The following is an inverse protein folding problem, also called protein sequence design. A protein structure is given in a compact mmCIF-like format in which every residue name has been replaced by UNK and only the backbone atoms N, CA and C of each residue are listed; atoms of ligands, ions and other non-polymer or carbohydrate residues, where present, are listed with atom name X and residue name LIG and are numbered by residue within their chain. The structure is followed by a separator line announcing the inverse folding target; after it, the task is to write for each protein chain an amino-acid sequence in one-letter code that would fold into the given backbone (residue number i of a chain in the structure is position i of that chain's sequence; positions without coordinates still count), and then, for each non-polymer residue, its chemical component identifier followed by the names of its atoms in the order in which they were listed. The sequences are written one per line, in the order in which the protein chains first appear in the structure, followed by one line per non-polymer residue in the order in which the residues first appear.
data_IF_584181728136
#
_entry.id   IF_584181728136
#
_cell.length_a   1.000
_cell.length_b   1.000
_cell.length_c   1.000
_cell.angle_alpha   90.00
_cell.angle_beta   90.00
_cell.angle_gamma   90.00
#
_symmetry.space_group_name_H-M   'P 1'
#
loop_
_entity.id
_entity.type
_entity.pdbx_description
1 polymer ?
#
# COMPACT_ATOMS: atom_id res chain seq x y z
N UNK A 1 -5.96 -29.87 -16.05
CA UNK A 1 -6.56 -28.89 -15.03
C UNK A 1 -6.12 -27.12 -15.81
N UNK A 2 -6.20 -27.34 -17.23
CA UNK A 2 -6.18 -26.27 -17.60
C UNK A 2 -7.09 -25.69 -18.85
N UNK A 3 -7.91 -26.44 -18.83
CA UNK A 3 -9.45 -26.53 -20.11
C UNK A 3 -10.56 -25.88 -19.69
N UNK A 4 -10.65 -25.13 -18.28
CA UNK A 4 -12.04 -24.55 -17.80
C UNK A 4 -11.74 -23.06 -17.59
N UNK A 5 -10.75 -22.40 -18.30
CA UNK A 5 -10.41 -21.07 -17.88
C UNK A 5 -11.15 -20.29 -19.92
N UNK A 6 -11.18 -20.95 -20.65
CA UNK A 6 -11.15 -20.59 -21.85
C UNK A 6 -12.64 -20.14 -22.41
N UNK A 7 -14.05 -20.62 -21.87
CA UNK A 7 -14.95 -20.25 -22.60
C UNK A 7 -15.27 -19.30 -21.25
N UNK A 8 -15.27 -18.79 -20.80
CA UNK A 8 -15.85 -17.47 -19.86
C UNK A 8 -15.65 -16.15 -20.47
N UNK A 9 -15.03 -15.53 -21.44
CA UNK A 9 -14.23 -14.44 -22.12
C UNK A 9 -14.88 -13.71 -23.12
N UNK A 10 -15.86 -14.64 -23.93
CA UNK A 10 -16.54 -13.77 -24.93
C UNK A 10 -18.14 -13.77 -24.85
N UNK A 11 -18.77 -13.06 -24.04
CA UNK A 11 -20.18 -12.88 -23.85
C UNK A 11 -20.51 -11.19 -23.18
N UNK A 12 -20.39 -10.53 -24.29
CA UNK A 12 -20.97 -9.40 -24.10
C UNK A 12 -21.09 -8.36 -22.66
N UNK A 13 -19.65 -7.37 -22.88
CA UNK A 13 -19.54 -6.35 -22.26
C UNK A 13 -20.22 -5.01 -22.91
N UNK A 14 -20.63 -5.24 -24.36
CA UNK A 14 -21.69 -3.99 -25.02
C UNK A 14 -22.80 -3.77 -25.11
N UNK A 15 -23.45 -4.15 -23.68
CA UNK A 15 -24.92 -4.09 -23.40
C UNK A 15 -25.34 -3.19 -22.33
N UNK A 16 -24.44 -2.49 -21.73
CA UNK A 16 -24.91 -1.62 -20.51
C UNK A 16 -24.85 -0.38 -20.66
N UNK A 17 -26.07 0.33 -21.05
CA UNK A 17 -26.44 2.15 -21.22
C UNK A 17 -25.44 2.37 -20.26
N UNK A 18 -24.86 3.50 -20.52
CA UNK A 18 -24.55 4.23 -19.23
C UNK A 18 -25.54 4.97 -18.78
N UNK A 19 -25.95 4.76 -17.58
CA UNK A 19 -27.59 5.36 -17.44
C UNK A 19 -26.52 6.73 -17.12
N UNK A 20 -26.73 7.92 -17.43
CA UNK A 20 -26.06 9.54 -17.00
C UNK A 20 -26.56 9.56 -15.75
N UNK A 21 -25.44 9.34 -14.79
CA UNK A 21 -25.76 9.74 -13.53
C UNK A 21 -26.74 11.20 -13.40
N UNK A 22 -27.56 11.12 -12.68
CA UNK A 22 -28.19 12.38 -12.40
C UNK A 22 -28.28 12.64 -11.03
N UNK A 23 -26.96 13.63 -10.54
CA UNK A 23 -27.18 14.02 -8.76
C UNK A 23 -28.20 14.13 -9.08
N UNK A 24 -28.45 13.88 -7.19
CA UNK A 24 -29.85 14.50 -6.87
C UNK A 24 -29.91 15.29 -6.73
N UNK A 25 -31.07 16.15 -6.62
CA UNK A 25 -31.54 17.53 -6.03
C UNK A 25 -31.62 17.76 -4.68
N UNK A 26 -30.29 17.82 -4.16
CA UNK A 26 -30.02 18.11 -2.67
C UNK A 26 -29.93 19.43 -2.71
N UNK A 27 -30.81 20.33 -1.66
CA UNK A 27 -30.82 21.16 -0.98
C UNK A 27 -29.52 22.07 -0.02
N UNK A 28 -28.43 21.24 -0.17
CA UNK A 28 -27.45 21.30 0.59
C UNK A 28 -26.35 22.04 -0.15
N UNK A 29 -25.72 23.21 -0.11
CA UNK A 29 -24.48 23.93 -0.74
C UNK A 29 -23.41 23.28 -0.45
N UNK A 30 -22.99 22.56 -1.48
CA UNK A 30 -21.79 21.63 -1.85
C UNK A 30 -20.71 22.54 -2.04
N UNK A 31 -19.31 22.24 -1.13
CA UNK A 31 -18.50 23.06 -1.75
C UNK A 31 -17.79 22.63 -3.36
N UNK A 32 -17.48 23.37 -4.49
CA UNK A 32 -16.75 22.96 -5.62
C UNK A 32 -15.62 21.91 -5.37
N UNK A 33 -15.43 21.61 -4.99
CA UNK A 33 -14.55 20.51 -4.09
C UNK A 33 -15.06 18.86 -4.16
N UNK A 34 -16.05 19.10 -3.34
CA UNK A 34 -16.87 18.27 -2.68
C UNK A 34 -17.90 17.42 -4.15
N UNK A 35 -18.58 18.50 -4.94
CA UNK A 35 -19.16 18.51 -6.18
C UNK A 35 -18.76 17.37 -6.58
N UNK A 36 -17.13 17.93 -7.24
CA UNK A 36 -16.18 17.30 -8.27
C UNK A 36 -16.33 15.67 -7.74
N UNK A 37 -15.87 15.50 -6.20
CA UNK A 37 -15.30 14.16 -6.15
C UNK A 37 -16.84 12.93 -6.05
N UNK A 38 -18.16 14.08 -5.87
CA UNK A 38 -19.13 13.15 -5.34
C UNK A 38 -19.82 12.58 -7.60
N UNK A 39 -19.35 13.41 -7.89
CA UNK A 39 -19.48 13.23 -9.80
C UNK A 39 -18.55 11.97 -10.22
N UNK A 40 -17.18 12.40 -9.93
CA UNK A 40 -16.25 11.60 -9.94
C UNK A 40 -16.43 10.28 -9.23
N UNK A 41 -16.85 10.09 -8.55
CA UNK A 41 -17.14 9.12 -7.64
C UNK A 41 -18.75 8.20 -7.72
N UNK A 42 -19.30 9.31 -8.57
CA UNK A 42 -20.84 8.69 -8.23
C UNK A 42 -21.53 8.28 -6.93
N UNK A 43 -21.15 8.90 -6.00
CA UNK A 43 -21.45 9.14 -4.26
C UNK A 43 -23.19 9.19 -4.36
N UNK A 44 -23.50 8.44 -3.34
CA UNK A 44 -25.44 8.44 -3.30
C UNK A 44 -24.96 9.24 -2.01
N UNK A 45 -24.95 10.76 -2.14
CA UNK A 45 -24.98 11.27 -0.85
C UNK A 45 -26.46 10.97 -0.18
N UNK A 46 -27.38 10.93 -0.65
CA UNK A 46 -28.88 10.71 0.38
C UNK A 46 -28.96 10.47 2.08
N UNK A 47 -28.24 9.62 2.03
CA UNK A 47 -27.69 8.90 3.46
C UNK A 47 -26.44 9.56 4.19
N UNK A 48 -25.62 10.51 3.67
CA UNK A 48 -24.72 11.30 4.21
C UNK A 48 -25.28 12.54 5.51
N UNK A 49 -24.54 12.64 6.65
CA UNK A 49 -24.70 13.12 7.63
C UNK A 49 -23.44 14.21 7.53
N UNK A 50 -23.76 15.19 6.99
CA UNK A 50 -22.26 16.82 7.29
C UNK A 50 -22.15 16.72 8.66
N UNK A 51 -20.48 16.38 8.48
CA UNK A 51 -19.80 16.97 10.17
C UNK A 51 -19.61 18.92 9.49
N UNK A 52 -19.59 19.10 8.43
CA UNK A 52 -19.28 20.91 8.61
C UNK A 52 -20.29 21.45 9.02
N UNK A 53 -19.86 23.10 9.32
CA UNK A 53 -20.67 24.21 10.05
C UNK A 53 -22.03 23.98 8.82
N UNK A 54 -22.95 24.06 9.78
CA UNK A 54 -24.68 23.93 9.31
C UNK A 54 -24.82 22.75 8.55
N UNK A 55 -24.07 21.30 9.15
CA UNK A 55 -24.81 20.22 8.61
C UNK A 55 -24.16 19.90 7.59
N UNK A 56 -22.45 21.55 6.43
CA UNK A 56 -22.16 20.72 5.18
C UNK A 56 -21.63 19.77 5.24
N UNK A 57 -21.69 19.17 4.05
CA UNK A 57 -20.85 17.75 3.58
C UNK A 57 -19.67 17.92 3.27
N UNK A 58 -18.62 17.88 4.21
CA UNK A 58 -16.91 18.36 4.19
C UNK A 58 -16.42 17.05 3.31
N UNK A 59 -15.35 17.66 2.91
CA UNK A 59 -14.19 16.87 2.31
C UNK A 59 -13.53 15.22 2.75
N UNK A 60 -13.67 15.51 4.11
CA UNK A 60 -13.45 14.05 5.28
C UNK A 60 -14.32 13.22 4.95
N UNK A 61 -16.03 13.84 5.20
CA UNK A 61 -16.76 13.03 4.85
C UNK A 61 -16.70 12.18 4.07
N UNK A 62 -16.85 12.16 2.90
CA UNK A 62 -16.65 11.99 1.65
C UNK A 62 -15.46 10.76 1.49
N UNK A 63 -14.20 11.47 1.93
CA UNK A 63 -13.14 10.24 2.47
C UNK A 63 -13.24 9.30 3.22
N UNK A 64 -14.21 9.27 4.18
CA UNK A 64 -14.81 8.57 5.23
C UNK A 64 -15.58 7.43 4.91
N UNK A 65 -16.48 8.08 3.92
CA UNK A 65 -17.48 7.03 3.34
C UNK A 65 -16.79 6.47 2.22
N UNK A 66 -15.85 6.76 1.38
CA UNK A 66 -14.73 5.99 0.59
C UNK A 66 -13.82 4.99 1.15
N UNK A 67 -13.44 5.07 2.56
CA UNK A 67 -12.41 4.25 2.98
C UNK A 67 -13.21 3.63 4.05
N UNK A 68 -14.50 3.49 4.73
CA UNK A 68 -15.01 2.87 5.43
C UNK A 68 -15.57 1.37 4.90
N UNK A 69 -14.95 0.54 4.73
CA UNK A 69 -14.86 -0.85 4.29
C UNK A 69 -15.38 -1.27 5.63
N UNK A 70 -16.63 -1.86 5.63
CA UNK A 70 -17.03 -2.98 6.14
C UNK A 70 -15.73 -4.17 6.88
N UNK A 71 -15.92 -4.59 7.79
CA UNK A 71 -14.59 -5.36 8.59
C UNK A 71 -15.50 -6.75 8.43
N UNK A 72 -14.83 -7.80 8.13
CA UNK A 72 -14.97 -8.57 7.36
C UNK A 72 -15.39 -9.17 8.62
N UNK A 73 -15.36 -8.71 10.09
CA UNK A 73 -15.51 -9.78 11.57
C UNK A 73 -16.89 -8.28 11.87
N UNK A 74 -17.48 -8.07 11.31
CA UNK A 74 -18.42 -7.07 11.60
C UNK A 74 -20.16 -7.48 10.67
N UNK A 75 -19.60 -7.77 9.85
CA UNK A 75 -20.22 -8.71 8.26
C UNK A 75 -21.71 -9.35 8.81
N UNK A 76 -22.70 -9.38 9.04
CA UNK A 76 -24.13 -9.76 9.08
C UNK A 76 -24.70 -10.36 7.65
N UNK A 77 -24.41 -11.92 7.54
CA UNK A 77 -25.60 -12.44 6.93
C UNK A 77 -26.71 -11.96 6.43
N UNK A 78 -27.04 -11.51 5.69
CA UNK A 78 -28.12 -10.50 5.72
C UNK A 78 -29.48 -11.11 4.73
N UNK A 79 -28.69 -12.17 3.49
CA UNK A 79 -29.73 -12.28 2.64
C UNK A 79 -28.77 -13.99 1.94
N UNK A 80 -29.61 -15.06 1.80
CA UNK A 80 -28.64 -15.88 0.87
C UNK A 80 -27.57 -16.49 1.50
N UNK A 81 -27.22 -17.53 0.27
CA UNK A 81 -25.72 -18.26 0.57
C UNK A 81 -24.87 -17.01 0.06
N UNK A 82 -25.05 -16.15 -0.84
CA UNK A 82 -24.37 -15.48 -1.68
C UNK A 82 -24.67 -13.57 -1.46
N UNK A 83 -23.71 -13.08 -1.09
CA UNK A 83 -23.77 -11.57 -1.76
C UNK A 83 -22.75 -11.24 -2.47
N UNK A 84 -23.42 -9.92 -3.12
CA UNK A 84 -22.77 -9.35 -4.17
C UNK A 84 -22.45 -7.66 -3.36
N UNK A 85 -21.09 -7.35 -3.00
CA UNK A 85 -20.85 -6.46 -2.40
C UNK A 85 -19.74 -5.69 -3.23
N UNK A 86 -19.80 -4.32 -3.98
CA UNK A 86 -19.30 -3.17 -4.59
C UNK A 86 -18.27 -3.18 -4.01
N UNK A 87 -16.49 -3.11 -4.58
CA UNK A 87 -15.96 -3.11 -4.54
C UNK A 87 -15.22 -1.42 -4.59
N UNK A 88 -14.50 -0.92 -3.53
CA UNK A 88 -14.11 0.30 -3.49
C UNK A 88 -12.68 0.60 -4.54
N UNK A 89 -12.67 2.01 -5.00
CA UNK A 89 -11.76 1.88 -6.06
C UNK A 89 -10.48 1.83 -5.33
N UNK A 90 -10.03 2.17 -4.64
CA UNK A 90 -8.64 1.87 -4.25
C UNK A 90 -8.80 -0.22 -3.70
N UNK A 91 -9.39 -0.87 -3.40
CA UNK A 91 -9.43 -2.37 -3.77
C UNK A 91 -9.18 -2.58 -5.33
N UNK A 92 -10.14 -2.17 -6.26
CA UNK A 92 -9.61 -2.37 -7.55
C UNK A 92 -8.25 -2.14 -7.75
N UNK A 93 -7.80 -0.69 -7.82
CA UNK A 93 -6.40 -0.47 -7.85
C UNK A 93 -5.30 -1.24 -7.37
N UNK A 94 -5.38 -1.46 -6.30
CA UNK A 94 -4.70 -2.40 -5.80
C UNK A 94 -4.66 -3.76 -5.98
N UNK A 95 -5.81 -4.31 -6.64
CA UNK A 95 -5.76 -5.35 -7.21
C UNK A 95 -5.57 -5.80 -8.44
N UNK A 96 -6.09 -4.54 -9.36
CA UNK A 96 -5.09 -4.38 -10.45
C UNK A 96 -3.47 -4.36 -10.79
N UNK A 97 -2.88 -3.81 -10.31
CA UNK A 97 -1.53 -3.29 -9.83
C UNK A 97 -1.25 -4.34 -9.45
N UNK A 98 -1.72 -5.32 -8.24
CA UNK A 98 -0.82 -6.17 -7.66
C UNK A 98 -0.71 -7.55 -9.31
N UNK A 99 -2.15 -8.19 -9.65
CA UNK A 99 -2.01 -8.72 -11.06
C UNK A 99 -1.06 -8.36 -11.82
N UNK A 100 -1.00 -7.40 -12.27
CA UNK A 100 0.46 -6.80 -13.33
C UNK A 100 1.99 -7.16 -12.97
N UNK A 101 2.01 -6.80 -11.58
CA UNK A 101 3.45 -6.95 -10.97
C UNK A 101 2.77 -8.73 -11.34
N UNK A 102 2.40 -9.61 -10.95
CA UNK A 102 2.61 -11.37 -10.95
C UNK A 102 2.40 -11.32 -12.44
N UNK A 103 2.18 -10.78 -13.59
CA UNK A 103 1.79 -11.18 -14.76
C UNK A 103 3.06 -10.73 -15.77
N UNK A 104 3.56 -9.82 -14.98
CA UNK A 104 5.26 -9.40 -15.62
C UNK A 104 6.61 -10.18 -15.01
N UNK A 105 6.27 -10.66 -14.33
CA UNK A 105 7.29 -11.27 -14.02
C UNK A 105 7.27 -13.09 -13.52
N UNK A 106 7.88 -13.72 -13.87
CA UNK A 106 8.41 -15.51 -13.82
C UNK A 106 8.53 -15.50 -12.04
N UNK A 107 7.68 -15.20 -11.08
CA UNK A 107 7.95 -15.54 -9.58
C UNK A 107 8.20 -16.79 -9.44
N UNK A 108 9.56 -16.71 -8.28
CA UNK A 108 9.83 -17.97 -8.01
C UNK A 108 9.80 -17.64 -6.42
N UNK A 109 9.16 -18.85 -5.65
CA UNK A 109 9.20 -18.54 -4.34
C UNK A 109 9.88 -19.59 -3.55
N UNK A 110 11.01 -19.07 -2.11
CA UNK A 110 11.99 -19.96 -1.56
C UNK A 110 11.58 -19.35 -0.18
N UNK A 111 11.70 -20.89 0.66
CA UNK A 111 11.71 -20.87 1.93
C UNK A 111 13.13 -21.25 2.94
N UNK A 112 13.43 -20.47 3.17
CA UNK A 112 15.04 -20.49 4.33
C UNK A 112 14.22 -20.04 5.69
N UNK A 113 15.66 -20.89 6.59
CA UNK A 113 15.57 -20.67 8.17
C UNK A 113 16.89 -20.13 8.36
N UNK A 114 16.99 -19.32 9.43
CA UNK A 114 18.13 -18.41 9.70
C UNK A 114 18.13 -18.26 11.59
N UNK A 115 18.67 -18.36 11.74
CA UNK A 115 19.22 -18.49 13.19
C UNK A 115 19.59 -17.06 13.32
N UNK A 116 18.66 -16.55 14.55
CA UNK A 116 19.20 -14.89 14.83
C UNK A 116 19.36 -14.64 16.35
N UNK A 117 20.00 -15.87 17.08
CA UNK A 117 20.43 -16.21 18.53
C UNK A 117 21.44 -14.92 18.34
N UNK A 118 22.49 -14.72 17.75
CA UNK A 118 23.63 -14.11 18.04
C UNK A 118 23.54 -12.63 17.35
N UNK A 119 22.41 -12.05 16.71
CA UNK A 119 21.64 -11.44 16.60
C UNK A 119 20.88 -10.41 17.21
N UNK A 120 19.84 -10.89 18.08
CA UNK A 120 19.42 -10.94 19.39
C UNK A 120 20.06 -10.76 20.53
N UNK A 121 21.37 -11.06 20.57
CA UNK A 121 22.16 -11.07 22.17
C UNK A 121 22.98 -9.89 21.40
N UNK A 122 23.13 -9.61 20.30
CA UNK A 122 24.00 -8.53 20.29
C UNK A 122 23.05 -7.21 19.83
N UNK A 123 22.04 -7.12 19.61
CA UNK A 123 20.93 -6.64 19.87
C UNK A 123 20.68 -6.14 21.57
N UNK A 124 20.67 -6.95 22.12
CA UNK A 124 20.46 -7.07 24.03
C UNK A 124 21.75 -5.89 24.22
N UNK A 125 23.08 -6.71 24.21
CA UNK A 125 23.79 -5.98 24.63
C UNK A 125 24.49 -4.72 24.17
N UNK A 126 24.15 -4.25 23.34
CA UNK A 126 24.29 -2.89 22.52
C UNK A 126 23.29 -1.84 22.97
N UNK A 127 21.80 -2.19 23.13
CA UNK A 127 20.55 -1.57 23.25
C UNK A 127 20.88 -0.51 24.00
N UNK A 128 21.46 -0.01 25.10
CA UNK A 128 21.14 0.79 26.01
C UNK A 128 21.99 1.61 25.52
N UNK A 129 23.60 1.70 24.82
CA UNK A 129 24.47 2.14 24.41
C UNK A 129 24.27 3.20 23.35
N UNK A 130 23.74 2.19 22.83
CA UNK A 130 23.19 3.22 20.97
C UNK A 130 22.07 3.62 21.35
N UNK A 131 21.04 3.63 22.05
CA UNK A 131 19.97 4.62 22.00
C UNK A 131 20.53 6.01 22.87
N UNK A 132 21.74 5.61 23.98
CA UNK A 132 22.14 7.21 24.83
C UNK A 132 23.34 7.48 23.63
N UNK A 133 23.70 7.13 22.52
CA UNK A 133 24.32 7.93 21.70
C UNK A 133 23.86 8.23 20.59
N UNK A 134 22.97 7.50 19.67
CA UNK A 134 21.98 7.87 18.77
C UNK A 134 20.69 8.82 19.19
N UNK A 135 19.87 8.46 20.26
CA UNK A 135 18.38 8.97 20.66
C UNK A 135 17.53 7.83 19.79
N UNK A 136 17.87 7.04 19.23
CA UNK A 136 16.91 5.56 18.48
C UNK A 136 17.26 4.33 19.11
N UNK A 137 16.06 3.99 18.97
CA UNK A 137 15.93 2.24 19.53
C UNK A 137 16.63 1.36 18.27
N UNK A 138 17.59 0.49 18.66
CA UNK A 138 18.26 -0.46 17.41
C UNK A 138 17.22 -1.67 17.66
N UNK A 139 16.89 -1.24 16.03
CA UNK A 139 15.97 -2.51 15.85
C UNK A 139 16.50 -3.86 15.12
N UNK A 140 15.65 -4.49 14.66
CA UNK A 140 16.34 -5.21 13.42
C UNK A 140 16.35 -5.02 11.82
N UNK A 141 15.80 -3.85 11.68
CA UNK A 141 15.84 -3.78 10.21
C UNK A 141 16.93 -3.14 9.29
N UNK A 142 17.53 -2.88 10.57
CA UNK A 142 18.68 -2.04 10.00
C UNK A 142 19.37 -3.24 9.80
N UNK A 143 19.62 -4.56 10.52
CA UNK A 143 20.53 -5.39 10.79
C UNK A 143 20.04 -6.33 8.95
N UNK A 144 18.46 -6.18 8.70
CA UNK A 144 18.11 -6.91 7.37
C UNK A 144 18.78 -5.98 6.49
N UNK A 145 18.27 -5.12 6.47
CA UNK A 145 18.97 -4.09 5.10
C UNK A 145 20.39 -4.06 5.31
N UNK A 146 21.16 -3.84 6.21
CA UNK A 146 22.62 -4.32 5.78
C UNK A 146 22.91 -5.57 5.08
N UNK A 147 22.24 -6.69 5.55
CA UNK A 147 22.56 -7.74 4.86
C UNK A 147 22.13 -7.95 3.46
N UNK A 148 21.01 -7.65 2.97
CA UNK A 148 20.48 -6.92 1.93
C UNK A 148 21.23 -6.88 0.89
N UNK A 149 21.99 -5.22 1.77
CA UNK A 149 23.05 -4.44 0.81
C UNK A 149 24.36 -5.44 0.37
N UNK A 150 24.61 -6.23 1.58
CA UNK A 150 25.90 -6.85 1.15
C UNK A 150 25.62 -8.36 -0.07
N UNK A 151 24.36 -8.83 0.75
CA UNK A 151 23.83 -9.67 -0.75
C UNK A 151 23.62 -9.56 -1.99
N UNK A 152 23.38 -8.09 -1.85
CA UNK A 152 23.33 -7.48 -3.66
C UNK A 152 24.29 -6.97 -4.12
N UNK A 153 25.73 -6.97 -3.32
CA UNK A 153 26.97 -6.80 -3.45
C UNK A 153 27.48 -8.06 -3.80
N UNK A 154 27.24 -8.59 -3.63
CA UNK A 154 27.73 -9.91 -4.29
C UNK A 154 27.29 -10.90 -5.09
N UNK A 155 26.13 -10.86 -5.39
CA UNK A 155 24.96 -10.78 -6.54
C UNK A 155 24.33 -10.27 -7.36
N UNK A 156 25.32 -9.45 -8.19
CA UNK A 156 24.77 -8.01 -8.79
C UNK A 156 23.58 -8.31 -9.76
N UNK A 157 23.51 -9.36 -10.46
CA UNK A 157 22.43 -9.98 -11.49
C UNK A 157 21.30 -9.68 -10.90
N UNK A 158 20.71 -9.86 -9.10
CA UNK A 158 19.70 -9.93 -8.25
C UNK A 158 19.14 -8.10 -8.41
N UNK A 159 20.23 -7.28 -8.51
CA UNK A 159 20.02 -5.46 -8.44
C UNK A 159 20.36 -5.15 -9.85
N UNK A 160 19.55 -5.45 -10.76
CA UNK A 160 19.10 -5.66 -12.55
C UNK A 160 17.55 -5.44 -12.84
N UNK A 161 17.62 -5.09 -14.07
CA UNK A 161 16.26 -5.10 -14.50
C UNK A 161 16.78 -4.98 -15.96
N UNK A 162 15.34 -5.96 -16.36
CA UNK A 162 15.18 -6.04 -17.54
C UNK A 162 14.71 -4.80 -18.61
N UNK A 163 15.25 -4.24 -19.55
CA UNK A 163 14.94 -3.38 -20.60
C UNK A 163 14.93 -3.65 -22.05
N UNK A 164 13.71 -4.32 -22.53
CA UNK A 164 14.13 -5.12 -23.97
C UNK A 164 15.14 -6.22 -23.89
N UNK A 165 16.23 -5.65 -24.74
CA UNK A 165 17.23 -6.79 -25.06
C UNK A 165 18.29 -6.57 -24.12
N UNK A 166 17.97 -5.43 -22.85
CA UNK A 166 19.05 -5.41 -22.45
C UNK A 166 19.02 -5.44 -20.78
N UNK A 167 20.11 -6.16 -20.38
CA UNK A 167 20.00 -6.23 -18.54
C UNK A 167 20.79 -4.86 -18.07
N UNK A 168 20.17 -4.04 -17.16
CA UNK A 168 20.41 -2.64 -16.82
C UNK A 168 20.53 -2.81 -15.01
N UNK A 169 22.33 -2.96 -15.07
CA UNK A 169 22.81 -3.07 -13.65
C UNK A 169 22.88 -1.82 -13.07
N UNK A 170 22.32 -1.98 -11.39
CA UNK A 170 21.93 -0.63 -10.72
C UNK A 170 22.96 -0.91 -9.63
N UNK A 171 24.01 0.21 -10.30
CA UNK A 171 24.89 0.55 -9.24
C UNK A 171 24.81 1.52 -7.78
N UNK A 172 23.70 1.35 -7.30
CA UNK A 172 23.05 1.94 -5.91
C UNK A 172 22.24 0.71 -5.60
N UNK A 173 22.00 0.83 -3.74
CA UNK A 173 21.35 0.09 -3.56
C UNK A 173 20.22 0.69 -2.92
N UNK A 174 18.93 1.06 -3.03
CA UNK A 174 17.46 1.27 -2.50
C UNK A 174 16.88 0.45 -2.05
N UNK A 175 16.14 0.33 -0.89
CA UNK A 175 15.50 -1.06 -0.30
C UNK A 175 14.55 -0.58 0.29
N UNK A 176 13.15 -1.21 -0.06
CA UNK A 176 11.99 -0.86 0.11
C UNK A 176 11.89 -1.25 1.30
N UNK A 177 10.95 -0.69 1.98
CA UNK A 177 10.18 -1.54 3.21
C UNK A 177 8.68 -1.41 3.67
N UNK A 178 7.69 -2.29 3.11
CA UNK A 178 6.66 -2.20 3.29
C UNK A 178 5.73 -1.77 4.77
N UNK A 179 5.24 -1.13 4.75
CA UNK A 179 4.51 -0.41 5.98
C UNK A 179 3.09 -0.70 5.93
N UNK A 180 2.63 -1.16 6.64
CA UNK A 180 1.07 -1.32 6.96
C UNK A 180 0.30 -0.47 7.80
N UNK A 181 -0.60 0.07 7.23
CA UNK A 181 -1.05 1.15 7.92
C UNK A 181 -2.67 0.58 7.89
N UNK A 182 -3.76 1.36 8.49
CA UNK A 182 -5.13 1.50 8.50
C UNK A 182 -5.29 1.82 7.04
N UNK A 183 -5.11 2.84 6.60
CA UNK A 183 -5.62 2.80 4.93
C UNK A 183 -4.84 1.73 3.93
N UNK A 184 -3.76 0.98 3.92
CA UNK A 184 -3.20 -0.05 3.54
C UNK A 184 -2.16 -0.19 3.57
N UNK A 185 -1.49 -0.71 2.77
CA UNK A 185 -0.01 -0.95 2.77
C UNK A 185 0.96 -0.29 2.01
N UNK A 186 1.77 0.72 2.82
CA UNK A 186 2.83 1.58 1.79
C UNK A 186 3.99 1.15 1.70
N UNK A 187 5.16 1.36 0.66
CA UNK A 187 6.05 0.95 0.61
C UNK A 187 7.12 1.86 0.13
N UNK A 188 7.69 3.02 1.24
CA UNK A 188 8.44 3.67 1.09
C UNK A 188 9.73 3.24 0.84
N UNK A 189 10.98 4.15 0.59
CA UNK A 189 12.09 3.30 -0.06
C UNK A 189 13.35 4.57 0.56
N UNK A 190 14.42 3.26 1.03
CA UNK A 190 15.31 3.24 2.10
C UNK A 190 16.25 3.72 0.50
N UNK A 191 17.21 5.15 0.50
CA UNK A 191 17.81 5.72 -0.92
C UNK A 191 19.54 4.95 0.05
N UNK A 192 20.07 4.65 -0.88
CA UNK A 192 21.36 4.42 -0.57
C UNK A 192 21.85 3.49 0.36
N UNK A 193 21.51 2.50 1.16
CA UNK A 193 21.25 1.82 1.90
C UNK A 193 22.88 2.06 2.22
N UNK A 194 23.63 0.93 1.53
CA UNK A 194 25.21 0.75 1.41
C UNK A 194 25.91 2.67 2.56
N UNK A 195 25.36 3.33 1.61
CA UNK A 195 25.93 4.57 2.52
C UNK A 195 25.75 4.91 4.17
N UNK A 196 24.25 4.43 4.69
CA UNK A 196 24.05 4.78 5.72
C UNK A 196 24.04 3.65 6.64
N UNK A 197 24.22 4.22 8.55
CA UNK A 197 24.72 3.71 9.37
C UNK A 197 23.67 2.97 9.94
N UNK A 198 23.81 2.15 10.89
CA UNK A 198 22.34 1.64 11.83
C UNK A 198 21.93 2.63 12.27
N UNK A 199 22.64 3.27 12.85
CA UNK A 199 20.94 4.59 13.36
C UNK A 199 21.03 5.44 12.63
N UNK A 200 22.12 5.74 10.92
CA UNK A 200 20.77 6.33 10.18
C UNK A 200 19.73 5.48 9.44
N UNK A 201 19.88 4.46 9.10
CA UNK A 201 18.87 3.20 8.86
C UNK A 201 17.46 3.37 9.97
N UNK A 202 17.70 3.11 11.11
CA UNK A 202 16.52 3.02 12.14
C UNK A 202 16.10 3.97 11.72
N UNK A 203 16.68 5.92 12.50
CA UNK A 203 15.43 6.90 11.85
C UNK A 203 15.26 6.95 10.61
N UNK A 204 15.61 7.03 9.66
CA UNK A 204 14.74 7.08 8.11
C UNK A 204 13.64 5.74 8.43
N UNK A 205 13.86 4.79 9.06
CA UNK A 205 12.70 3.46 8.89
C UNK A 205 11.70 4.47 10.00
N UNK A 206 12.08 5.01 11.20
CA UNK A 206 10.98 5.63 12.13
C UNK A 206 10.25 6.72 11.41
N UNK A 207 11.29 7.72 10.88
CA UNK A 207 10.70 8.75 10.27
C UNK A 207 9.21 8.48 8.97
N UNK A 208 10.02 7.52 8.10
CA UNK A 208 9.24 6.85 6.98
C UNK A 208 7.76 6.67 7.54
N UNK A 209 7.94 5.35 8.73
CA UNK A 209 6.70 5.17 9.71
C UNK A 209 5.49 6.18 9.77
N UNK A 210 6.25 7.04 10.82
CA UNK A 210 5.41 8.18 11.04
C UNK A 210 4.33 9.10 10.07
N UNK A 211 5.37 9.60 9.00
CA UNK A 211 4.92 9.75 7.63
C UNK A 211 3.50 8.70 6.94
N UNK A 212 4.04 7.91 7.34
CA UNK A 212 2.61 6.50 7.03
C UNK A 212 1.46 6.58 7.68
N UNK A 213 1.45 6.63 8.68
CA UNK A 213 0.17 6.36 9.60
C UNK A 213 -0.35 7.78 9.88
N UNK A 214 0.75 8.95 9.36
CA UNK A 214 0.00 9.90 8.92
C UNK A 214 -0.96 10.34 7.90
N UNK A 215 -0.26 9.27 6.88
CA UNK A 215 -0.99 9.45 5.44
C UNK A 215 -0.06 10.88 4.76
N UNK A 216 0.87 11.26 5.35
CA UNK A 216 1.76 12.13 4.77
C UNK A 216 3.18 11.40 3.34
N UNK A 217 3.00 10.19 3.30
CA UNK A 217 3.89 9.74 2.32
C UNK A 217 3.72 10.56 1.09
N UNK A 218 4.48 10.38 0.33
CA UNK A 218 4.76 11.24 -0.99
C UNK A 218 5.31 10.60 -2.38
N UNK A 219 5.40 10.91 -3.29
CA UNK A 219 5.94 10.47 -4.60
C UNK A 219 7.24 9.69 -4.33
N UNK A 220 7.47 10.97 -3.92
CA UNK A 220 9.45 11.12 -3.44
C UNK A 220 10.14 10.26 -2.27
N UNK A 221 8.76 10.07 -1.33
CA UNK A 221 9.45 9.04 0.09
C UNK A 221 9.14 7.64 -0.84
#
# INVERSE_FOLDING_TARGET
GALILDTLVDEDVNGVKEEKYIPPKTRKNLSPAVRKIIEENKIDISTLEGTGKDGRIAKGDLLNLMGNIPQPSKRRYTHGPEERVKMTRLRLTIAKRLKESQDSAAMLTTFNEVDMQNIIQMKQDYKEDFQKKYSIKLGFMSFFAKACVVALKNFPAVNAEIEGNHIIYKNYYNISIAIGTDRGLVVPVLKKVDELSFADIERNIFLLSEKAREGKITIND
#
